data_IF_645014787759
#
_entry.id   IF_645014787759
#
_cell.length_a   1.000
_cell.length_b   1.000
_cell.length_c   1.000
_cell.angle_alpha   90.00
_cell.angle_beta   90.00
_cell.angle_gamma   90.00
#
_symmetry.space_group_name_H-M   'P 1'
#
loop_
_entity.id
_entity.type
_entity.pdbx_description
1 polymer ?
#
# COMPACT_ATOMS: atom_id res chain seq x y z
N UNK A 1 27.11 -26.18 6.25
CA UNK A 1 26.39 -26.77 5.41
C UNK A 1 25.83 -28.21 5.55
N UNK A 2 26.52 -29.13 6.28
CA UNK A 2 26.27 -30.41 6.85
C UNK A 2 24.78 -30.33 7.21
N UNK A 3 24.34 -29.34 8.17
CA UNK A 3 23.03 -29.23 8.99
C UNK A 3 22.12 -28.66 7.91
N UNK A 4 22.20 -28.36 6.96
CA UNK A 4 20.84 -28.10 5.70
C UNK A 4 21.16 -29.63 5.02
N UNK A 5 21.88 -29.98 5.02
CA UNK A 5 21.92 -31.09 3.85
C UNK A 5 21.25 -32.53 4.90
N UNK A 6 21.75 -32.15 6.09
CA UNK A 6 20.73 -32.95 6.81
C UNK A 6 19.17 -32.84 7.33
N UNK A 7 18.50 -31.85 6.78
CA UNK A 7 17.58 -31.47 6.84
C UNK A 7 16.57 -31.48 5.50
N UNK A 8 17.44 -31.17 4.43
CA UNK A 8 16.95 -31.55 3.36
C UNK A 8 15.83 -32.68 3.15
N UNK A 9 15.91 -34.02 3.76
CA UNK A 9 14.86 -34.95 3.21
C UNK A 9 13.77 -34.84 4.16
N UNK A 10 13.60 -34.10 4.88
CA UNK A 10 12.74 -33.52 5.91
C UNK A 10 11.54 -32.69 5.44
N UNK A 11 12.42 -32.04 4.61
CA UNK A 11 11.94 -30.52 3.98
C UNK A 11 11.25 -30.73 3.18
N UNK A 12 12.11 -31.78 2.00
CA UNK A 12 11.50 -32.34 0.51
C UNK A 12 9.94 -33.10 1.34
N UNK A 13 10.14 -34.19 2.23
CA UNK A 13 9.02 -34.58 2.79
C UNK A 13 7.71 -33.58 3.01
N UNK A 14 8.35 -32.33 3.93
CA UNK A 14 7.27 -31.10 4.36
C UNK A 14 6.49 -30.54 2.96
N UNK A 15 7.09 -30.70 1.76
CA UNK A 15 6.81 -29.82 0.54
C UNK A 15 5.43 -31.02 0.07
N UNK A 16 6.14 -31.89 -0.44
CA UNK A 16 5.02 -33.39 -0.59
C UNK A 16 3.99 -33.40 0.30
N UNK A 17 4.57 -33.29 1.47
CA UNK A 17 3.03 -33.80 2.38
C UNK A 17 1.70 -32.48 1.65
N UNK A 18 2.43 -31.30 1.55
CA UNK A 18 1.97 -29.97 1.97
C UNK A 18 0.96 -29.73 0.49
N UNK A 19 1.66 -30.49 -0.57
CA UNK A 19 1.33 -30.26 -2.06
C UNK A 19 -0.11 -31.19 -2.21
N UNK A 20 0.27 -32.56 -1.83
CA UNK A 20 -0.40 -33.29 -1.44
C UNK A 20 -2.07 -33.34 -0.87
N UNK A 21 -1.89 -32.20 0.44
CA UNK A 21 -2.53 -31.68 0.93
C UNK A 21 -3.28 -30.50 0.44
N UNK A 22 -2.68 -30.00 -0.08
CA UNK A 22 -3.63 -28.77 -1.36
C UNK A 22 -4.34 -29.22 -2.29
N UNK A 23 -3.44 -30.43 -2.74
CA UNK A 23 -4.73 -31.04 -3.94
C UNK A 23 -6.12 -31.59 -3.26
N UNK A 24 -5.80 -32.41 -2.48
CA UNK A 24 -7.05 -33.31 -1.92
C UNK A 24 -7.99 -32.34 -1.47
N UNK A 25 -7.58 -31.18 -0.47
CA UNK A 25 -7.74 -29.74 0.18
C UNK A 25 -9.16 -29.56 -1.18
N UNK A 26 -8.21 -29.05 -2.24
CA UNK A 26 -9.06 -28.48 -3.50
C UNK A 26 -10.11 -29.78 -3.86
N UNK A 27 -9.65 -30.79 -3.82
CA UNK A 27 -10.72 -31.64 -4.54
C UNK A 27 -11.95 -31.29 -3.59
N UNK A 28 -11.46 -31.72 -2.17
CA UNK A 28 -12.93 -31.62 -1.69
C UNK A 28 -14.04 -30.80 -1.49
N UNK A 29 -13.61 -29.42 -1.70
CA UNK A 29 -14.05 -28.26 -2.19
C UNK A 29 -14.74 -28.25 -3.26
N UNK A 30 -14.14 -28.44 -4.39
CA UNK A 30 -14.86 -28.36 -5.38
C UNK A 30 -15.70 -29.73 -5.41
N UNK A 31 -15.95 -30.39 -4.68
CA UNK A 31 -17.31 -31.96 -4.36
C UNK A 31 -18.13 -30.99 -3.90
N UNK A 32 -17.87 -30.25 -2.97
CA UNK A 32 -18.90 -28.91 -2.31
C UNK A 32 -19.13 -28.12 -2.73
N UNK A 33 -18.69 -27.71 -4.02
CA UNK A 33 -18.76 -26.22 -4.36
C UNK A 33 -19.03 -25.02 -3.91
N UNK A 34 -17.53 -25.43 -2.81
CA UNK A 34 -17.50 -24.46 -1.83
C UNK A 34 -15.91 -23.52 -2.01
N UNK A 35 -16.09 -22.62 -1.73
CA UNK A 35 -14.85 -21.06 -2.18
C UNK A 35 -14.35 -20.53 -0.81
N UNK A 36 -12.89 -20.84 -0.62
CA UNK A 36 -12.55 -19.87 0.22
C UNK A 36 -12.01 -18.06 -0.81
N UNK A 37 -11.81 -17.27 0.65
CA UNK A 37 -11.59 -15.91 -0.02
C UNK A 37 -10.50 -15.96 -1.05
N UNK A 38 -9.75 -17.07 -0.55
CA UNK A 38 -8.26 -17.01 -1.09
C UNK A 38 -8.69 -17.66 -3.03
N UNK A 39 -9.41 -18.76 -2.41
CA UNK A 39 -10.27 -19.39 -3.85
C UNK A 39 -10.55 -17.93 -4.70
N UNK A 40 -11.75 -17.26 -3.87
CA UNK A 40 -11.68 -15.81 -4.70
C UNK A 40 -11.19 -14.98 -5.77
N UNK A 41 -10.23 -15.07 -4.84
CA UNK A 41 -9.02 -13.66 -5.30
C UNK A 41 -8.64 -14.91 -6.39
N UNK A 42 -8.05 -15.89 -6.46
CA UNK A 42 -7.04 -16.50 -7.53
C UNK A 42 -8.24 -17.17 -9.05
N UNK A 43 -9.34 -17.26 -8.76
CA UNK A 43 -10.55 -17.27 -9.72
C UNK A 43 -10.59 -16.93 -10.41
N UNK A 44 -10.78 -14.72 -9.88
CA UNK A 44 -11.26 -14.32 -10.54
C UNK A 44 -9.86 -13.72 -11.02
N UNK A 45 -8.34 -13.84 -10.84
CA UNK A 45 -7.42 -13.28 -11.30
C UNK A 45 -7.52 -14.06 -12.83
N UNK A 46 -7.47 -15.51 -12.18
CA UNK A 46 -7.49 -16.57 -13.57
C UNK A 46 -8.45 -16.40 -14.42
N UNK A 47 -9.58 -15.77 -14.27
CA UNK A 47 -10.48 -15.28 -15.46
C UNK A 47 -10.34 -13.81 -15.94
N UNK A 48 -9.73 -12.86 -15.60
CA UNK A 48 -9.61 -11.92 -16.12
C UNK A 48 -7.84 -11.78 -16.60
N UNK A 49 -6.87 -12.55 -16.00
CA UNK A 49 -5.77 -12.48 -16.66
C UNK A 49 -5.18 -14.25 -17.28
N UNK A 50 -4.79 -14.47 -18.53
CA UNK A 50 -4.62 -15.39 -19.22
C UNK A 50 -3.14 -15.94 -19.04
N UNK A 51 -2.97 -17.04 -19.45
CA UNK A 51 -1.57 -17.97 -18.66
C UNK A 51 -0.36 -17.23 -19.23
N UNK A 52 -0.61 -16.37 -20.14
CA UNK A 52 0.65 -15.21 -20.70
C UNK A 52 0.98 -14.32 -19.96
N UNK A 53 0.11 -13.44 -18.76
CA UNK A 53 -0.12 -12.54 -18.26
C UNK A 53 -0.90 -11.22 -19.07
N UNK A 54 -1.37 -11.77 -20.38
CA UNK A 54 -2.16 -10.59 -20.71
C UNK A 54 -3.84 -10.63 -20.35
N UNK A 55 -4.41 -9.86 -20.82
CA UNK A 55 -5.67 -9.75 -19.90
C UNK A 55 -6.56 -11.02 -21.17
N UNK A 56 -7.41 -11.75 -20.44
CA UNK A 56 -8.77 -12.36 -21.08
C UNK A 56 -9.51 -11.21 -21.98
N UNK A 57 -10.39 -11.98 -23.02
CA UNK A 57 -11.63 -11.14 -23.66
C UNK A 57 -12.24 -10.78 -22.63
N UNK A 58 -12.11 -11.06 -21.10
CA UNK A 58 -13.52 -10.78 -20.23
C UNK A 58 -12.48 -9.93 -19.13
N UNK A 59 -11.53 -9.97 -19.12
CA UNK A 59 -10.43 -8.86 -18.94
C UNK A 59 -11.02 -7.68 -19.77
N UNK A 60 -10.47 -7.65 -20.87
CA UNK A 60 -10.74 -6.20 -21.23
C UNK A 60 -12.10 -6.26 -21.15
N UNK A 61 -13.15 -6.78 -21.43
CA UNK A 61 -14.39 -6.74 -21.44
C UNK A 61 -14.51 -5.55 -19.98
N UNK A 62 -14.33 -6.21 -18.84
CA UNK A 62 -14.49 -5.84 -17.77
C UNK A 62 -14.15 -4.17 -17.18
N UNK A 63 -12.61 -4.32 -17.83
CA UNK A 63 -11.71 -3.20 -17.82
C UNK A 63 -12.56 -1.81 -18.60
N UNK A 64 -13.08 -2.24 -19.89
CA UNK A 64 -13.73 -1.67 -20.54
C UNK A 64 -15.07 -0.61 -19.76
N UNK A 65 -16.11 -1.71 -18.39
CA UNK A 65 -16.75 -1.04 -17.74
C UNK A 65 -16.69 0.11 -16.95
N UNK A 66 -15.51 0.00 -16.42
CA UNK A 66 -15.19 1.06 -15.24
C UNK A 66 -13.87 2.43 -15.70
N UNK A 67 -14.92 3.72 -15.99
CA UNK A 67 -14.14 4.65 -16.19
C UNK A 67 -13.12 5.16 -15.18
N UNK A 68 -13.28 4.88 -14.31
CA UNK A 68 -12.16 4.97 -12.94
C UNK A 68 -12.24 4.06 -11.77
N UNK A 69 -11.33 3.41 -11.23
CA UNK A 69 -11.19 2.72 -9.91
C UNK A 69 -10.95 3.53 -8.63
N UNK A 70 -11.34 3.10 -7.96
CA UNK A 70 -11.16 3.75 -6.58
C UNK A 70 -10.73 2.90 -5.34
N UNK A 71 -9.31 3.10 -4.93
CA UNK A 71 -9.07 1.82 -3.54
C UNK A 71 -8.64 2.04 -2.81
N UNK A 72 -9.40 2.55 -1.21
CA UNK A 72 -9.42 3.18 -0.47
C UNK A 72 -8.61 1.89 0.77
N UNK A 73 -7.66 2.10 1.52
CA UNK A 73 -6.90 1.08 2.57
C UNK A 73 -5.72 0.51 1.78
N UNK A 74 -5.09 0.98 0.85
CA UNK A 74 -4.21 0.62 -0.44
C UNK A 74 -3.06 0.32 0.25
N UNK A 75 -2.38 0.35 1.83
CA UNK A 75 -1.79 0.00 2.29
C UNK A 75 -1.75 -1.39 2.84
N UNK A 76 -2.79 -1.75 3.14
CA UNK A 76 -3.23 -3.54 3.70
C UNK A 76 -3.76 -3.78 2.30
N UNK A 77 -3.19 -3.86 1.23
CA UNK A 77 -3.53 -4.71 -0.40
C UNK A 77 -2.44 -5.87 -0.21
N UNK A 78 -2.39 -6.97 -1.00
CA UNK A 78 -1.72 -8.15 -1.35
C UNK A 78 -1.56 -8.10 -2.80
N UNK A 79 -0.76 -8.55 -3.49
CA UNK A 79 0.23 -8.66 -4.68
C UNK A 79 -0.96 -9.68 -5.41
N UNK A 80 -2.26 -9.90 -4.85
CA UNK A 80 -3.35 -10.62 -6.03
C UNK A 80 -4.51 -9.57 -5.52
N UNK A 81 -4.68 -9.15 -4.99
CA UNK A 81 -5.35 -7.82 -5.23
C UNK A 81 -4.67 -6.98 -5.79
N UNK A 82 -3.77 -6.76 -5.96
CA UNK A 82 -3.45 -5.26 -6.96
C UNK A 82 -3.17 -5.95 -8.34
N UNK A 83 -2.61 -7.51 -8.66
CA UNK A 83 -2.98 -7.54 -9.43
C UNK A 83 -4.47 -7.38 -10.38
N UNK A 84 -5.29 -7.92 -9.72
CA UNK A 84 -6.74 -7.80 -9.92
C UNK A 84 -6.87 -6.19 -10.17
N UNK A 85 -6.71 -5.74 -9.54
CA UNK A 85 -7.06 -4.30 -9.64
C UNK A 85 -6.36 -3.81 -11.07
N UNK A 86 -4.85 -4.07 -11.14
CA UNK A 86 -4.30 -4.18 -12.25
C UNK A 86 -5.38 -4.54 -13.72
N UNK A 87 -5.77 -5.69 -13.82
CA UNK A 87 -6.51 -6.69 -14.43
C UNK A 87 -7.71 -5.68 -14.80
N UNK A 88 -8.72 -5.46 -13.61
CA UNK A 88 -9.73 -4.57 -13.90
C UNK A 88 -9.33 -3.32 -14.46
N UNK A 89 -8.45 -2.71 -14.42
CA UNK A 89 -7.98 -1.23 -15.13
C UNK A 89 -7.70 -0.80 -16.48
N UNK A 90 -7.64 -0.17 -16.74
CA UNK A 90 -6.90 0.40 -18.47
C UNK A 90 -5.50 0.47 -18.21
N UNK A 91 -5.12 -0.70 -17.90
CA UNK A 91 -3.26 -1.12 -17.22
C UNK A 91 -2.90 0.13 -16.18
N UNK A 92 -3.62 0.18 -14.97
CA UNK A 92 -3.38 0.58 -13.98
C UNK A 92 -3.63 2.26 -14.31
N UNK A 93 -3.87 2.68 -15.73
CA UNK A 93 -3.72 4.59 -16.00
C UNK A 93 -5.03 5.12 -15.32
N UNK A 94 -6.42 4.33 -14.97
CA UNK A 94 -7.71 4.61 -14.08
C UNK A 94 -7.73 4.39 -12.75
N UNK A 95 -6.91 4.09 -11.91
CA UNK A 95 -6.47 3.78 -10.76
C UNK A 95 -6.51 4.76 -9.56
N UNK A 96 -7.05 4.67 -8.81
CA UNK A 96 -7.10 6.39 -7.79
C UNK A 96 -6.92 5.38 -6.66
N UNK A 97 -5.76 5.53 -5.71
CA UNK A 97 -5.34 4.61 -4.40
C UNK A 97 -5.22 5.15 -3.31
N UNK A 98 -5.66 5.39 -2.02
CA UNK A 98 -5.73 6.02 -1.09
C UNK A 98 -5.22 5.07 0.09
N UNK A 99 -4.38 5.67 1.06
CA UNK A 99 -3.50 4.66 2.09
C UNK A 99 -2.51 5.75 2.71
N UNK A 100 -2.34 5.18 3.92
CA UNK A 100 -1.79 5.54 5.29
C UNK A 100 -0.35 4.83 5.72
N UNK A 101 1.09 4.16 5.27
CA UNK A 101 1.56 3.05 5.50
C UNK A 101 1.81 2.93 6.79
N UNK A 102 1.72 4.27 7.66
CA UNK A 102 1.86 4.28 9.19
C UNK A 102 0.38 3.43 9.38
N UNK A 103 -0.48 3.60 9.37
CA UNK A 103 -1.92 2.36 9.90
C UNK A 103 -1.57 0.84 9.58
N UNK A 104 -0.60 0.63 8.25
CA UNK A 104 -0.29 -0.70 8.16
C UNK A 104 -0.18 -1.50 8.97
N UNK A 105 -1.31 -2.25 9.87
CA UNK A 105 -1.67 -3.11 10.80
C UNK A 105 -1.76 -4.70 10.43
N UNK A 106 -2.02 -5.13 8.89
CA UNK A 106 -2.47 -6.71 8.44
C UNK A 106 -1.37 -7.05 7.96
N UNK A 107 -0.12 -7.30 8.73
CA UNK A 107 0.83 -7.64 8.22
C UNK A 107 0.88 -9.55 8.45
N UNK A 108 0.01 -9.77 9.33
CA UNK A 108 -0.20 -11.11 9.43
C UNK A 108 -1.30 -11.90 8.82
N UNK A 109 -1.69 -11.01 7.65
CA UNK A 109 -2.57 -11.55 6.34
C UNK A 109 -2.39 -11.12 5.36
N UNK A 110 -0.62 -11.18 5.41
CA UNK A 110 0.06 -10.94 3.98
C UNK A 110 -0.10 -9.82 3.58
N UNK A 111 -0.84 -8.93 3.89
CA UNK A 111 -0.72 -7.35 3.37
C UNK A 111 1.26 -6.75 2.97
N UNK A 112 0.90 -6.10 2.34
CA UNK A 112 2.98 -5.76 1.73
C UNK A 112 2.59 -4.75 1.50
N UNK A 113 2.72 -3.77 2.88
CA UNK A 113 3.33 -2.28 2.21
C UNK A 113 4.10 -1.46 1.66
N UNK A 114 5.02 -2.60 1.28
CA UNK A 114 6.20 -2.51 0.45
C UNK A 114 5.73 -2.14 -1.12
N UNK A 115 4.34 -2.56 -1.86
CA UNK A 115 3.57 -2.31 -2.81
C UNK A 115 3.49 -0.88 -2.69
N UNK A 116 2.49 0.16 -1.42
CA UNK A 116 2.70 1.11 -1.02
C UNK A 116 3.64 1.98 -1.43
N UNK A 117 4.64 1.60 -0.84
CA UNK A 117 6.17 2.63 -0.76
C UNK A 117 6.69 2.65 -2.05
N UNK A 118 6.86 1.59 -2.59
CA UNK A 118 7.23 1.43 -4.50
C UNK A 118 6.90 2.20 -5.18
N UNK A 119 4.86 2.45 -5.16
CA UNK A 119 4.80 3.55 -5.74
C UNK A 119 4.50 4.96 -5.59
N UNK A 120 4.62 5.08 -4.15
CA UNK A 120 4.98 6.50 -3.25
C UNK A 120 6.27 7.24 -3.98
N UNK A 121 7.04 5.93 -4.07
CA UNK A 121 8.51 6.48 -4.45
C UNK A 121 9.20 7.07 -5.64
N UNK A 122 8.19 6.03 -6.59
CA UNK A 122 8.35 6.39 -8.07
C UNK A 122 7.34 7.65 -8.30
N UNK A 123 6.25 7.85 -7.79
CA UNK A 123 5.78 8.36 -8.46
C UNK A 123 6.09 10.35 -7.80
N UNK A 124 5.85 11.25 -8.40
CA UNK A 124 6.31 12.50 -8.92
C UNK A 124 5.11 13.25 -7.99
N UNK A 125 5.39 14.33 -7.66
CA UNK A 125 4.46 15.06 -6.87
C UNK A 125 3.60 15.03 -7.75
N UNK A 126 2.26 16.13 -7.48
CA UNK A 126 0.87 15.98 -8.48
C UNK A 126 1.60 17.41 -9.19
N UNK A 127 2.23 18.15 -8.54
CA UNK A 127 3.02 19.79 -8.73
C UNK A 127 3.79 19.69 -9.72
N UNK A 128 4.32 18.21 -9.99
CA UNK A 128 5.95 17.87 -11.25
C UNK A 128 5.51 16.83 -11.99
N UNK A 129 4.23 16.42 -11.91
CA UNK A 129 4.04 15.26 -12.70
C UNK A 129 3.30 16.07 -13.90
N UNK A 130 3.78 15.81 -15.27
CA UNK A 130 2.93 16.16 -16.42
C UNK A 130 1.71 15.24 -16.55
N UNK A 131 0.98 16.09 -17.50
CA UNK A 131 -0.56 15.25 -17.70
C UNK A 131 -0.12 14.16 -18.38
N UNK A 132 -1.29 12.82 -17.73
CA UNK A 132 -1.16 11.39 -17.85
C UNK A 132 0.59 10.46 -17.44
N UNK A 133 1.16 11.64 -16.30
CA UNK A 133 2.00 10.68 -15.87
C UNK A 133 1.44 10.66 -13.80
N UNK A 134 2.14 9.29 -13.71
CA UNK A 134 1.81 8.97 -12.15
C UNK A 134 1.89 10.42 -11.38
N UNK A 135 1.21 10.20 -10.35
CA UNK A 135 1.65 11.29 -9.35
C UNK A 135 0.95 11.10 -8.15
N UNK A 136 1.34 11.73 -7.02
CA UNK A 136 0.90 11.20 -5.59
C UNK A 136 0.67 12.79 -5.27
N UNK A 137 -0.40 12.64 -4.20
CA UNK A 137 -1.12 13.56 -3.26
C UNK A 137 -0.53 13.54 -2.06
N UNK A 138 -0.11 14.51 -1.37
CA UNK A 138 0.01 14.36 0.50
C UNK A 138 -1.24 15.19 1.46
N UNK A 139 -1.87 14.87 1.58
CA UNK A 139 -2.61 15.18 2.49
C UNK A 139 -1.99 14.98 3.95
N UNK A 140 -1.38 17.08 4.44
CA UNK A 140 -0.76 17.24 5.10
C UNK A 140 -1.65 17.69 6.67
N UNK A 141 -2.48 17.83 6.19
CA UNK A 141 -3.74 18.39 7.31
C UNK A 141 -4.50 17.53 7.98
N UNK A 142 -4.93 17.57 9.36
CA UNK A 142 -5.55 16.58 9.71
C UNK A 142 -7.09 17.66 9.87
N UNK A 143 -8.15 16.90 9.60
CA UNK A 143 -9.74 17.96 9.90
C UNK A 143 -9.97 16.86 11.99
N UNK A 144 -9.71 16.27 12.28
CA UNK A 144 -9.86 15.93 13.26
C UNK A 144 -9.29 16.92 14.51
N UNK A 145 -9.77 16.09 15.84
CA UNK A 145 -9.94 17.28 17.08
C UNK A 145 -8.31 17.53 17.37
N UNK A 146 -8.04 19.21 17.76
CA UNK A 146 -7.13 19.22 18.08
C UNK A 146 -5.62 18.58 19.28
N UNK A 147 -6.81 18.22 19.98
CA UNK A 147 -6.23 17.51 21.48
C UNK A 147 -5.61 16.25 21.50
N UNK A 148 -5.97 15.35 20.05
CA UNK A 148 -5.77 13.88 20.07
C UNK A 148 -4.05 14.17 19.39
N UNK A 149 -3.80 15.06 18.68
CA UNK A 149 -2.63 15.23 17.42
C UNK A 149 -1.33 15.72 17.91
N UNK A 150 -1.76 16.63 19.06
CA UNK A 150 -0.42 16.79 19.35
C UNK A 150 0.40 16.04 20.47
N UNK A 151 0.25 15.53 21.27
CA UNK A 151 0.31 13.52 21.96
C UNK A 151 0.56 13.03 21.11
N UNK A 152 0.00 12.38 19.70
CA UNK A 152 0.48 11.60 19.24
C UNK A 152 2.30 12.11 18.58
N UNK A 153 1.82 13.44 17.59
CA UNK A 153 3.34 13.37 17.18
C UNK A 153 4.74 14.39 17.90
N UNK A 154 4.10 14.17 19.34
CA UNK A 154 5.13 14.00 20.72
C UNK A 154 5.87 12.36 20.54
N UNK A 155 4.88 11.49 21.13
CA UNK A 155 5.47 10.06 20.89
C UNK A 155 6.31 9.58 19.94
N UNK A 156 5.17 9.56 17.90
CA UNK A 156 5.57 9.11 17.25
C UNK A 156 7.11 9.01 17.00
N UNK A 157 8.07 10.29 16.77
CA UNK A 157 9.26 10.77 16.01
C UNK A 157 10.38 9.91 17.31
N UNK A 158 9.83 9.37 18.15
CA UNK A 158 10.64 8.49 19.85
C UNK A 158 10.57 7.20 19.41
N UNK A 159 9.24 6.58 18.83
CA UNK A 159 9.17 5.14 18.94
C UNK A 159 8.91 4.35 17.24
N UNK A 160 8.92 5.68 16.09
CA UNK A 160 8.76 4.58 14.81
C UNK A 160 10.00 5.20 14.79
N UNK A 161 10.86 3.83 14.52
CA UNK A 161 12.14 4.12 13.88
C UNK A 161 11.86 4.68 12.45
N UNK A 162 11.22 4.46 11.77
CA UNK A 162 10.74 4.87 10.03
C UNK A 162 11.07 6.55 10.08
N UNK A 163 11.76 7.11 9.87
CA UNK A 163 11.74 8.73 9.81
C UNK A 163 12.06 8.98 8.23
N UNK A 164 10.92 9.47 8.01
CA UNK A 164 10.16 9.69 6.61
C UNK A 164 10.16 11.23 6.78
N UNK A 165 11.15 11.94 5.68
CA UNK A 165 11.22 13.64 5.65
C UNK A 165 10.53 14.67 6.44
N UNK A 166 11.30 15.46 7.17
CA UNK A 166 10.73 16.35 8.54
C UNK A 166 9.95 17.77 7.98
N UNK A 167 8.50 17.23 7.89
CA UNK A 167 7.91 18.28 7.20
C UNK A 167 6.92 18.92 8.05
N UNK A 168 7.11 18.35 9.17
CA UNK A 168 6.22 18.87 10.80
C UNK A 168 6.98 19.72 11.69
N UNK A 169 7.37 20.53 11.07
CA UNK A 169 7.65 21.55 12.63
C UNK A 169 6.82 23.00 11.90
N UNK A 170 5.73 23.22 13.30
CA UNK A 170 5.69 24.64 13.74
C UNK A 170 6.23 25.00 14.33
N UNK A 171 6.87 25.87 14.12
CA UNK A 171 7.40 27.23 14.96
C UNK A 171 7.11 27.82 16.04
N UNK A 172 7.94 27.60 17.23
CA UNK A 172 8.41 28.86 17.84
C UNK A 172 9.27 28.29 19.30
N UNK A 173 10.56 28.75 19.15
CA UNK A 173 11.51 28.78 20.03
C UNK A 173 12.60 27.73 20.66
N UNK A 174 13.92 27.98 20.94
CA UNK A 174 14.66 27.04 21.85
C UNK A 174 15.34 26.90 22.95
N UNK A 175 15.89 26.33 23.59
CA UNK A 175 16.96 25.30 23.17
C UNK A 175 17.12 23.91 23.19
N UNK A 176 17.94 23.19 23.28
CA UNK A 176 19.10 22.56 23.54
C UNK A 176 20.18 22.02 22.82
N UNK A 177 21.48 22.50 23.62
CA UNK A 177 22.94 22.14 23.12
C UNK A 177 23.19 20.96 22.30
N UNK A 178 23.59 21.08 21.43
CA UNK A 178 25.03 19.91 21.81
C UNK A 178 24.93 19.22 20.37
N UNK A 179 25.67 19.54 19.25
CA UNK A 179 25.47 18.38 17.96
C UNK A 179 25.51 19.63 16.82
N UNK A 180 26.92 20.20 16.02
CA UNK A 180 26.56 20.46 14.69
C UNK A 180 26.91 19.17 14.00
N UNK A 181 26.58 19.10 12.78
CA UNK A 181 26.57 18.16 11.53
C UNK A 181 25.50 18.65 10.27
N UNK A 182 25.52 18.34 8.95
CA UNK A 182 25.70 19.98 8.05
C UNK A 182 24.74 19.86 6.65
N UNK A 183 24.28 20.72 5.97
CA UNK A 183 23.74 20.73 4.41
C UNK A 183 22.09 20.51 4.84
N UNK A 184 21.62 21.79 4.66
CA UNK A 184 20.06 21.84 3.85
C UNK A 184 20.36 22.88 3.21
N UNK A 185 20.06 21.89 1.67
CA UNK A 185 19.92 22.67 0.88
C UNK A 185 18.93 21.65 -0.07
N UNK A 186 17.60 22.30 -0.23
CA UNK A 186 16.63 21.90 -1.22
C UNK A 186 15.07 20.81 -1.10
N UNK A 187 14.64 21.91 -0.18
CA UNK A 187 13.39 21.38 0.19
C UNK A 187 12.39 22.36 -0.17
N UNK A 188 10.96 21.72 -1.17
CA UNK A 188 10.31 22.98 -1.40
C UNK A 188 9.47 22.81 -0.67
N UNK A 189 8.66 24.36 -0.87
CA UNK A 189 7.31 25.08 0.41
C UNK A 189 6.54 24.43 0.73
N UNK A 190 5.52 24.99 1.45
CA UNK A 190 4.31 24.43 2.03
C UNK A 190 3.36 24.71 0.87
N UNK A 191 2.17 23.95 1.12
CA UNK A 191 1.29 24.52 0.49
C UNK A 191 0.63 25.55 0.73
N UNK A 192 0.42 26.59 0.18
CA UNK A 192 -0.07 27.49 0.10
C UNK A 192 -1.37 28.29 1.00
N UNK A 193 -1.79 28.62 2.37
CA UNK A 193 -2.24 28.83 3.17
C UNK A 193 -3.84 29.41 2.70
N UNK A 194 -4.30 29.24 1.61
CA UNK A 194 -5.52 29.26 1.16
C UNK A 194 -6.73 28.34 0.21
N UNK A 195 -5.48 27.32 0.20
CA UNK A 195 -6.57 25.42 0.34
C UNK A 195 -6.98 25.18 1.75
N UNK A 196 -6.62 26.07 2.45
CA UNK A 196 -7.06 25.75 4.23
C UNK A 196 -8.48 26.03 4.44
N UNK A 197 -9.80 25.91 4.61
CA UNK A 197 -10.95 26.27 4.90
C UNK A 197 -10.55 27.26 6.22
N UNK A 198 -11.17 28.38 6.33
CA UNK A 198 -10.99 29.52 7.32
C UNK A 198 -11.56 28.61 8.31
N UNK A 199 -10.57 28.74 9.56
CA UNK A 199 -10.91 28.20 11.40
C UNK A 199 -12.42 28.31 11.43
N UNK A 200 -13.35 28.48 11.12
CA UNK A 200 -14.74 29.22 11.72
C UNK A 200 -14.27 28.91 13.58
N UNK A 201 -14.52 30.78 14.00
CA UNK A 201 -14.03 30.78 14.82
C UNK A 201 -16.04 30.65 15.49
N UNK A 202 -16.06 29.45 16.70
CA UNK A 202 -17.19 29.35 17.26
C UNK A 202 -17.30 30.70 18.19
N UNK A 203 -18.21 31.73 18.29
CA UNK A 203 -18.63 32.22 19.51
C UNK A 203 -19.78 31.22 20.05
#
# INVERSE_FOLDING_TARGET
MEDLTAVAPAMVALLELTEDFAERYRQEKLRLNAADFSDQEHLALGLLVGSGGAPTELGEQVAARYREILVDDYQDTNEIQNAIFRAVSKNGQNIFTVGDVKQSIYRFRLADPTIFLGKYNRFKSWQEAADGEERKILLSCNSAPAGDFESTNFISPTFCLWRWGDGLRRGRGPPLRGGVLPGADGLPDRVPSHLCPPEGRGE
#
